data_IF_837880811995
#
_entry.id   IF_837880811995
#
_cell.length_a   1.000
_cell.length_b   1.000
_cell.length_c   1.000
_cell.angle_alpha   90.00
_cell.angle_beta   90.00
_cell.angle_gamma   90.00
#
_symmetry.space_group_name_H-M   'P 1'
#
loop_
_entity.id
_entity.type
_entity.pdbx_description
1 polymer ?
#
# COMPACT_ATOMS: atom_id res chain seq x y z
N UNK A 1 -22.36 -21.00 -7.44
CA UNK A 1 -22.23 -19.70 -7.64
C UNK A 1 -21.12 -19.86 -6.30
N UNK A 2 -20.45 -20.41 -5.95
CA UNK A 2 -19.49 -20.19 -5.17
C UNK A 2 -17.76 -20.55 -5.62
N UNK A 3 -17.41 -20.83 -6.97
CA UNK A 3 -16.33 -21.57 -7.62
C UNK A 3 -16.00 -20.37 -8.45
N UNK A 4 -16.77 -19.14 -8.99
CA UNK A 4 -16.34 -18.29 -9.70
C UNK A 4 -15.38 -17.02 -9.00
N UNK A 5 -15.82 -17.08 -7.72
CA UNK A 5 -15.29 -15.74 -7.11
C UNK A 5 -13.90 -15.80 -6.42
N UNK A 6 -12.85 -16.96 -6.36
CA UNK A 6 -11.95 -17.24 -6.52
C UNK A 6 -11.25 -16.84 -7.69
N UNK A 7 -11.89 -17.10 -8.78
CA UNK A 7 -10.96 -17.17 -10.24
C UNK A 7 -10.67 -15.18 -10.05
N UNK A 8 -11.49 -14.10 -9.73
CA UNK A 8 -11.17 -13.01 -10.03
C UNK A 8 -10.43 -12.07 -8.78
N UNK A 9 -10.38 -13.05 -7.79
CA UNK A 9 -9.22 -12.36 -7.47
C UNK A 9 -8.19 -12.58 -6.72
N UNK A 10 -7.44 -13.89 -8.12
CA UNK A 10 -6.10 -13.98 -8.37
C UNK A 10 -5.60 -12.81 -8.98
N UNK A 11 -6.47 -12.38 -10.05
CA UNK A 11 -5.43 -11.40 -11.22
C UNK A 11 -5.74 -9.72 -10.74
N UNK A 12 -6.89 -9.95 -9.86
CA UNK A 12 -7.52 -8.33 -9.14
C UNK A 12 -6.22 -8.65 -7.69
N UNK A 13 -5.43 -9.42 -7.28
CA UNK A 13 -4.62 -8.53 -6.21
C UNK A 13 -3.31 -9.03 -7.20
N UNK A 14 -2.73 -9.85 -7.83
CA UNK A 14 -1.55 -9.04 -9.11
C UNK A 14 -1.67 -7.75 -9.64
N UNK A 15 -3.24 -7.33 -9.95
CA UNK A 15 -2.74 -5.63 -10.33
C UNK A 15 -2.43 -4.77 -9.21
N UNK A 16 -3.21 -5.13 -8.30
CA UNK A 16 -3.01 -4.40 -7.03
C UNK A 16 -1.69 -4.35 -6.31
N UNK A 17 -0.93 -5.68 -6.54
CA UNK A 17 0.51 -5.75 -6.33
C UNK A 17 1.41 -4.53 -7.35
N UNK A 18 0.96 -4.79 -8.73
CA UNK A 18 1.77 -3.73 -9.47
C UNK A 18 1.50 -2.23 -9.59
N UNK A 19 0.00 -1.85 -8.70
CA UNK A 19 0.25 -0.77 -8.69
C UNK A 19 0.69 -0.20 -7.38
N UNK A 20 1.15 -1.19 -6.28
CA UNK A 20 2.20 -0.58 -5.37
C UNK A 20 3.35 0.05 -5.84
N UNK A 21 3.85 -1.38 -6.66
CA UNK A 21 5.68 -0.44 -7.69
C UNK A 21 5.32 1.41 -7.97
N UNK A 22 4.41 1.54 -7.72
CA UNK A 22 4.37 3.04 -8.84
C UNK A 22 4.37 4.00 -7.83
N UNK A 23 3.84 3.51 -6.44
CA UNK A 23 3.35 4.79 -5.35
C UNK A 23 4.47 5.75 -4.70
N UNK A 24 4.61 6.82 -5.39
CA UNK A 24 5.53 7.69 -5.31
C UNK A 24 5.30 8.91 -4.02
N UNK A 25 5.05 8.88 -2.48
CA UNK A 25 3.89 9.27 -1.24
C UNK A 25 3.92 8.85 -0.38
N UNK A 26 3.48 9.93 0.77
CA UNK A 26 2.78 9.05 1.43
C UNK A 26 2.15 7.98 1.35
N UNK A 27 1.96 7.11 2.09
CA UNK A 27 1.32 5.93 2.65
C UNK A 27 0.31 6.21 3.05
N UNK A 28 -0.09 6.92 3.97
CA UNK A 28 -1.10 7.60 4.40
C UNK A 28 -2.24 7.75 3.45
N UNK A 29 -1.71 8.78 2.20
CA UNK A 29 -2.94 9.48 1.57
C UNK A 29 -3.35 8.92 0.20
N UNK A 30 -1.93 8.24 0.19
CA UNK A 30 -2.69 6.26 -0.96
C UNK A 30 -3.28 5.59 -0.53
N UNK A 31 -3.15 4.92 0.95
CA UNK A 31 -3.87 4.06 1.69
C UNK A 31 -5.61 4.42 2.12
N UNK A 32 -5.44 5.77 2.45
CA UNK A 32 -6.54 6.41 2.42
C UNK A 32 -7.31 6.61 1.10
N UNK A 33 -6.71 6.56 -0.07
CA UNK A 33 -7.78 7.26 -0.61
C UNK A 33 -8.12 5.68 -1.64
N UNK A 34 -6.84 4.43 -2.05
CA UNK A 34 -7.03 3.32 -2.28
C UNK A 34 -8.44 2.47 -1.03
N UNK A 35 -8.20 2.57 -0.23
CA UNK A 35 -9.13 2.27 1.47
C UNK A 35 -10.98 3.17 0.93
N UNK A 36 -10.98 4.23 0.81
CA UNK A 36 -12.00 4.85 0.38
C UNK A 36 -12.65 4.27 -1.18
N UNK A 37 -11.78 4.41 -2.43
CA UNK A 37 -12.57 3.59 -3.49
C UNK A 37 -12.81 2.40 -3.36
N UNK A 38 -11.84 1.33 -2.81
CA UNK A 38 -12.21 0.24 -2.45
C UNK A 38 -13.02 -0.38 -1.76
N UNK A 39 -13.18 0.20 -0.62
CA UNK A 39 -15.00 0.14 0.38
C UNK A 39 -15.86 0.75 -0.25
N UNK A 40 -15.96 2.18 -0.93
CA UNK A 40 -17.08 2.74 -1.45
C UNK A 40 -17.47 1.62 -2.54
N UNK A 41 -16.83 0.97 -3.64
CA UNK A 41 -17.11 0.13 -4.31
C UNK A 41 -17.64 -1.25 -3.71
N UNK A 42 -16.98 -1.65 -2.83
CA UNK A 42 -17.78 -2.80 -1.93
C UNK A 42 -18.82 -2.14 -1.31
N UNK A 43 -18.72 -1.40 -0.62
CA UNK A 43 -20.10 -1.06 0.37
C UNK A 43 -21.10 -0.74 -0.75
N UNK A 44 -21.02 -0.39 -1.55
CA UNK A 44 -22.31 -0.03 -2.82
C UNK A 44 -22.29 -0.66 -3.56
N UNK A 45 -21.62 -2.09 -3.76
CA UNK A 45 -21.95 -3.39 -4.12
C UNK A 45 -22.92 -4.05 -2.93
N UNK A 46 -22.68 -4.15 -1.83
CA UNK A 46 -23.17 -5.17 -0.82
C UNK A 46 -24.21 -4.82 -0.55
N UNK A 47 -24.67 -3.37 -0.58
CA UNK A 47 -25.34 -2.56 0.22
C UNK A 47 -26.62 -2.53 -1.04
N UNK A 48 -25.90 -1.99 -2.23
CA UNK A 48 -26.72 -2.13 -3.06
C UNK A 48 -27.58 -0.35 -2.96
N UNK A 49 -27.28 0.55 -2.55
CA UNK A 49 -27.44 1.71 -1.71
C UNK A 49 -26.56 2.89 -1.72
N UNK A 50 -26.58 4.21 -2.32
CA UNK A 50 -25.50 4.96 -1.82
C UNK A 50 -24.87 5.52 -0.97
N UNK A 51 -25.55 4.83 0.27
CA UNK A 51 -25.58 5.17 1.78
C UNK A 51 -24.40 4.10 1.98
N UNK A 52 -24.41 3.13 1.60
CA UNK A 52 -23.63 1.66 2.02
C UNK A 52 -21.93 1.70 1.07
N UNK A 53 -22.32 2.66 0.12
CA UNK A 53 -21.35 3.16 -0.64
C UNK A 53 -20.23 4.21 0.07
N UNK A 54 -21.04 5.52 0.60
CA UNK A 54 -20.30 6.51 1.51
C UNK A 54 -20.17 6.08 2.71
N UNK A 55 -20.58 4.94 3.36
CA UNK A 55 -20.30 4.44 4.68
C UNK A 55 -18.86 3.12 4.30
N UNK A 56 -18.87 2.64 3.70
CA UNK A 56 -18.07 1.75 2.99
C UNK A 56 -16.58 2.75 2.56
N UNK A 57 -16.51 3.44 1.79
CA UNK A 57 -15.28 5.09 1.31
C UNK A 57 -15.24 5.48 2.77
N UNK A 58 -15.98 5.59 3.56
CA UNK A 58 -15.29 6.79 4.70
C UNK A 58 -15.00 5.36 5.97
N UNK A 59 -15.09 4.76 6.12
CA UNK A 59 -14.72 3.67 6.85
C UNK A 59 -13.33 2.95 6.00
N UNK A 60 -13.60 2.74 4.89
CA UNK A 60 -11.89 2.24 3.79
C UNK A 60 -11.04 3.07 4.33
N UNK A 61 -11.47 4.83 4.03
CA UNK A 61 -10.64 5.09 4.08
C UNK A 61 -9.96 5.71 5.49
N UNK A 62 -10.64 5.78 6.20
CA UNK A 62 -10.20 5.64 7.76
C UNK A 62 -9.07 4.95 8.37
N UNK A 63 -9.31 3.50 7.82
CA UNK A 63 -8.42 2.49 8.28
C UNK A 63 -7.32 2.19 7.35
N UNK A 64 -7.89 2.50 5.88
CA UNK A 64 -6.62 2.94 5.11
C UNK A 64 -5.29 3.35 5.06
N UNK A 65 -5.89 4.68 5.21
CA UNK A 65 -5.20 6.11 6.28
C UNK A 65 -4.46 5.68 7.48
N UNK A 66 -5.21 5.65 8.52
CA UNK A 66 -4.29 4.92 10.08
C UNK A 66 -3.63 4.35 9.60
N UNK A 67 -3.69 2.69 8.73
CA UNK A 67 -2.39 1.89 8.55
C UNK A 67 -1.16 2.43 7.68
N UNK A 68 -1.80 3.11 6.76
CA UNK A 68 -0.55 4.36 6.45
C UNK A 68 0.58 4.91 6.85
N UNK A 69 -0.10 5.69 7.79
CA UNK A 69 0.32 6.82 8.86
C UNK A 69 1.26 5.89 9.48
N UNK A 70 0.84 4.64 10.06
CA UNK A 70 2.08 3.69 10.82
C UNK A 70 3.01 3.39 9.69
N UNK A 71 2.40 2.99 8.41
CA UNK A 71 3.77 2.73 7.95
C UNK A 71 4.60 3.62 7.23
N UNK A 72 4.69 4.98 7.14
CA UNK A 72 4.86 6.08 6.81
C UNK A 72 6.31 6.36 8.14
N UNK A 73 5.50 6.13 9.38
CA UNK A 73 6.40 6.49 10.64
C UNK A 73 7.41 5.49 10.39
N UNK A 74 7.56 4.18 10.46
CA UNK A 74 8.20 2.88 10.33
C UNK A 74 9.24 3.06 9.25
N UNK A 75 8.72 3.81 7.97
CA UNK A 75 9.77 3.62 6.48
C UNK A 75 10.74 5.42 7.15
N UNK A 76 10.49 6.08 8.04
CA UNK A 76 10.82 6.83 8.46
C UNK A 76 12.10 6.82 9.52
N UNK A 77 11.19 6.25 10.55
CA UNK A 77 12.46 5.28 11.88
C UNK A 77 13.41 4.43 10.93
N UNK A 78 13.01 3.79 9.77
CA UNK A 78 13.93 2.47 9.21
C UNK A 78 15.49 3.28 8.73
N UNK A 79 14.66 4.37 7.62
CA UNK A 79 15.09 5.36 7.16
C UNK A 79 16.45 6.14 7.84
N UNK A 80 15.94 6.94 8.93
CA UNK A 80 16.65 7.62 9.65
C UNK A 80 18.13 6.45 10.56
N UNK A 81 17.71 4.97 10.74
CA UNK A 81 18.66 3.85 11.01
C UNK A 81 19.76 3.61 9.44
N UNK A 82 19.27 3.66 8.36
CA UNK A 82 19.83 3.80 6.76
C UNK A 82 20.85 4.70 6.83
N UNK A 83 20.61 6.20 7.24
CA UNK A 83 21.13 7.29 7.04
C UNK A 83 22.51 7.47 7.94
N UNK A 84 22.22 7.03 8.70
CA UNK A 84 23.37 6.61 9.97
C UNK A 84 24.74 6.18 9.38
N UNK A 85 25.35 6.97 8.31
CA UNK A 85 26.58 7.13 7.88
C UNK A 85 27.19 5.92 7.37
N UNK A 86 26.92 4.48 7.49
CA UNK A 86 28.14 3.10 7.68
C UNK A 86 27.23 2.24 6.02
N UNK A 87 26.12 2.92 5.47
CA UNK A 87 26.46 2.65 4.07
C UNK A 87 26.34 2.92 2.93
N UNK A 88 27.53 3.45 2.77
CA UNK A 88 28.02 4.29 1.27
C UNK A 88 27.94 3.16 0.04
N UNK A 89 26.36 2.99 -0.28
CA UNK A 89 26.02 2.56 -1.65
C UNK A 89 26.33 3.37 -3.01
N UNK A 90 27.96 3.41 -3.42
CA UNK A 90 28.16 3.59 -4.55
C UNK A 90 28.33 2.76 -5.38
N UNK A 91 27.44 2.54 -6.59
CA UNK A 91 26.90 1.81 -7.55
C UNK A 91 28.55 1.55 -8.61
N UNK A 92 29.05 1.16 -8.40
CA UNK A 92 30.40 0.81 -9.99
C UNK A 92 30.27 -0.75 -10.34
N UNK A 93 29.22 -0.39 -10.68
CA UNK A 93 28.69 -1.32 -12.17
C UNK A 93 28.98 -2.62 -12.28
N UNK A 94 30.16 -3.10 -11.64
CA UNK A 94 30.63 -4.05 -11.55
C UNK A 94 31.04 -5.42 -10.38
N UNK A 95 30.95 -4.90 -9.41
CA UNK A 95 31.13 -5.86 -7.91
C UNK A 95 30.91 -5.15 -6.58
N UNK A 96 30.38 -5.40 -5.80
CA UNK A 96 29.87 -4.54 -4.37
C UNK A 96 31.34 -5.44 -3.64
N UNK A 97 32.29 -4.68 -3.69
CA UNK A 97 33.21 -5.91 -2.46
C UNK A 97 32.84 -4.95 -1.08
N UNK A 98 31.99 -5.77 -0.25
CA UNK A 98 32.57 -5.51 1.29
C UNK A 98 33.70 -5.66 1.76
N UNK A 99 34.42 -4.39 2.53
CA UNK A 99 35.41 -4.88 3.05
C UNK A 99 35.02 -4.35 4.60
N UNK A 100 34.71 -5.33 5.67
CA UNK A 100 34.67 -4.83 7.24
C UNK A 100 36.46 -4.87 7.64
N UNK A 101 36.96 -4.20 8.29
CA UNK A 101 37.78 -4.70 9.59
C UNK A 101 37.87 -5.61 9.96
#
# INVERSE_FOLDING_TARGET
>A
MLIAKPVFVLPLAAALMLTACTTTGPRQNTGAAAGAVAGGLLGGIVSGRPAGAAVGAVGGALVGGAIGQQLDKQAGELRAGFDDGRIGVVNTGSALVVTMP
#
